data_IF_540881038000
#
_entry.id   IF_540881038000
#
_cell.length_a   1.000
_cell.length_b   1.000
_cell.length_c   1.000
_cell.angle_alpha   90.00
_cell.angle_beta   90.00
_cell.angle_gamma   90.00
#
_symmetry.space_group_name_H-M   'P 1'
#
loop_
_entity.id
_entity.type
_entity.pdbx_description
1 polymer ?
#
# COMPACT_ATOMS: atom_id res chain seq x y z
N UNK A 1 -14.69 1.54 14.87
CA UNK A 1 -14.40 1.96 13.09
C UNK A 1 -14.70 3.19 12.75
N UNK A 2 -16.00 4.11 13.50
CA UNK A 2 -15.44 6.07 13.11
C UNK A 2 -14.16 6.43 13.22
N UNK A 3 -13.14 5.86 13.84
CA UNK A 3 -12.00 7.24 14.06
C UNK A 3 -11.46 7.56 12.88
N UNK A 4 -11.37 6.86 11.52
CA UNK A 4 -10.48 7.84 10.47
C UNK A 4 -11.37 8.65 9.86
N UNK A 5 -12.87 8.45 9.30
CA UNK A 5 -13.30 9.11 8.95
C UNK A 5 -13.76 10.55 9.75
N UNK A 6 -13.72 10.34 11.17
CA UNK A 6 -14.08 11.82 12.06
C UNK A 6 -12.99 12.41 11.85
N UNK A 7 -11.46 11.73 12.25
CA UNK A 7 -10.14 12.47 11.99
C UNK A 7 -9.38 13.12 10.22
N UNK A 8 -10.11 12.53 9.43
CA UNK A 8 -10.66 13.01 8.28
C UNK A 8 -11.33 14.16 8.03
N UNK A 9 -12.53 14.68 8.38
CA UNK A 9 -13.60 15.29 8.51
C UNK A 9 -12.94 16.57 9.82
N UNK A 10 -12.35 16.48 10.67
CA UNK A 10 -11.48 17.13 11.16
C UNK A 10 -10.94 18.18 10.86
N UNK A 11 -9.87 17.40 10.10
CA UNK A 11 -8.67 17.64 9.54
C UNK A 11 -8.82 18.83 8.81
N UNK A 12 -10.09 18.59 7.60
CA UNK A 12 -10.78 19.33 6.92
C UNK A 12 -11.61 20.46 7.27
N UNK A 13 -11.99 20.47 8.39
CA UNK A 13 -12.44 21.70 9.22
C UNK A 13 -11.56 22.63 9.95
N UNK A 14 -10.38 21.92 10.11
CA UNK A 14 -9.54 22.46 11.06
C UNK A 14 -8.67 23.50 9.70
N UNK A 15 -8.73 23.21 8.74
CA UNK A 15 -7.77 23.68 7.39
C UNK A 15 -9.27 24.82 6.53
N UNK A 16 -10.28 24.18 6.91
CA UNK A 16 -11.28 25.31 6.08
C UNK A 16 -10.74 26.91 6.21
N UNK A 17 -10.61 27.48 7.54
CA UNK A 17 -9.97 28.86 7.41
C UNK A 17 -8.84 29.28 6.42
N UNK A 18 -7.87 28.45 5.83
CA UNK A 18 -7.13 28.36 5.01
C UNK A 18 -7.68 28.80 3.24
N UNK A 19 -8.53 28.73 3.24
CA UNK A 19 -9.33 28.73 2.07
C UNK A 19 -9.63 30.31 2.15
N UNK A 20 -10.26 31.10 3.14
CA UNK A 20 -10.58 32.41 3.20
C UNK A 20 -8.95 33.17 3.07
N UNK A 21 -7.77 32.46 3.31
CA UNK A 21 -6.70 33.75 3.25
C UNK A 21 -5.80 33.38 1.54
N UNK A 22 -6.87 32.44 0.73
CA UNK A 22 -6.34 32.47 -0.45
C UNK A 22 -5.74 30.89 -1.05
N UNK A 23 -5.90 30.36 -0.10
CA UNK A 23 -5.43 28.71 -0.76
C UNK A 23 -5.70 28.14 -1.06
N UNK A 24 -5.03 27.76 -3.07
CA UNK A 24 -5.79 26.49 -3.69
C UNK A 24 -6.60 25.75 -3.40
N UNK A 25 -7.68 25.26 -3.80
CA UNK A 25 -8.47 23.99 -3.80
C UNK A 25 -7.63 22.92 -3.54
N UNK A 26 -6.40 22.97 -4.34
CA UNK A 26 -5.53 21.70 -4.36
C UNK A 26 -4.70 21.37 -2.93
N UNK A 27 -4.28 22.62 -2.78
CA UNK A 27 -3.16 23.19 -1.55
C UNK A 27 -3.99 22.91 0.11
N UNK A 28 -5.37 23.49 -0.07
CA UNK A 28 -6.56 23.06 0.98
C UNK A 28 -6.66 21.61 1.38
N UNK A 29 -6.98 20.53 -0.01
CA UNK A 29 -6.96 18.84 0.07
C UNK A 29 -5.66 18.69 0.42
N UNK A 30 -4.79 18.95 0.15
CA UNK A 30 -3.37 18.43 0.92
C UNK A 30 -3.45 18.87 2.17
N UNK A 31 -3.18 20.23 2.97
CA UNK A 31 -2.75 20.60 4.13
C UNK A 31 -4.31 19.66 5.27
N UNK A 32 -5.82 19.77 4.59
CA UNK A 32 -6.87 18.96 5.83
C UNK A 32 -6.18 17.45 5.69
N UNK A 33 -5.60 16.58 4.48
CA UNK A 33 -5.37 15.23 4.68
C UNK A 33 -3.97 15.26 5.15
N UNK A 34 -3.26 16.10 5.45
CA UNK A 34 -1.57 16.15 6.32
C UNK A 34 -1.85 16.38 7.89
N UNK A 35 -2.96 17.45 8.30
CA UNK A 35 -3.79 17.81 9.44
C UNK A 35 -4.68 16.51 9.70
N UNK A 36 -5.07 15.79 9.43
CA UNK A 36 -5.72 14.25 9.38
C UNK A 36 -5.22 13.29 9.78
N UNK A 37 -4.00 13.32 8.92
CA UNK A 37 -2.76 12.12 9.60
C UNK A 37 -2.09 12.64 10.52
N UNK A 38 -1.95 13.99 11.11
CA UNK A 38 -1.10 14.45 12.00
C UNK A 38 -1.87 13.98 13.41
N UNK A 39 -2.97 14.23 13.73
CA UNK A 39 -4.16 13.89 14.14
C UNK A 39 -4.27 12.83 14.15
N UNK A 40 -4.21 11.30 13.91
CA UNK A 40 -4.02 10.29 13.93
C UNK A 40 -3.12 9.52 14.36
N UNK A 41 -1.98 10.38 13.99
CA UNK A 41 -0.86 9.84 15.07
C UNK A 41 -0.15 10.36 16.25
N UNK A 42 -1.09 11.58 16.47
CA UNK A 42 -1.07 12.11 17.83
C UNK A 42 -1.81 11.00 18.79
N UNK A 43 -3.04 10.95 18.10
CA UNK A 43 -4.05 10.33 18.77
C UNK A 43 -3.82 8.73 19.30
N UNK A 44 -3.11 8.04 18.16
CA UNK A 44 -2.38 6.37 18.05
C UNK A 44 -2.41 6.22 19.42
N UNK A 45 -1.16 6.71 20.03
CA UNK A 45 -1.00 5.96 21.65
C UNK A 45 -1.89 6.27 22.58
N UNK A 46 -2.52 7.24 22.74
CA UNK A 46 -3.45 7.16 23.63
C UNK A 46 -5.17 5.62 23.20
N UNK A 47 -5.11 5.86 22.18
CA UNK A 47 -6.08 4.76 21.52
C UNK A 47 -5.21 3.22 21.97
N UNK A 48 -4.29 3.05 21.59
CA UNK A 48 -3.42 1.72 22.10
C UNK A 48 -3.49 1.55 23.35
N UNK A 49 -3.36 2.26 24.21
CA UNK A 49 -3.65 2.14 25.71
C UNK A 49 -5.06 2.05 26.23
N UNK A 50 -5.93 2.82 25.51
CA UNK A 50 -7.80 2.47 26.08
C UNK A 50 -8.23 1.65 25.77
N UNK A 51 -7.75 1.71 24.35
CA UNK A 51 -8.30 0.57 23.12
C UNK A 51 -7.71 -1.19 23.56
N UNK A 52 -6.25 -1.41 23.49
CA UNK A 52 -5.89 -2.15 22.99
C UNK A 52 -4.82 -2.83 24.23
N UNK A 53 -4.74 -2.02 25.43
CA UNK A 53 -4.22 -1.88 26.74
C UNK A 53 -2.93 -2.69 26.35
N UNK A 54 -2.08 -1.15 25.51
CA UNK A 54 -0.41 -1.41 25.26
C UNK A 54 -0.26 -0.50 25.13
N UNK A 55 1.33 -0.42 26.42
CA UNK A 55 1.59 0.92 26.16
C UNK A 55 2.68 1.05 24.87
N UNK A 56 3.39 0.33 23.91
CA UNK A 56 3.91 -0.14 23.11
C UNK A 56 3.45 0.43 22.24
N UNK A 57 3.03 1.08 21.58
CA UNK A 57 1.93 1.41 20.42
C UNK A 57 2.56 1.76 19.16
N UNK A 58 3.75 2.21 18.54
CA UNK A 58 4.37 2.04 17.27
C UNK A 58 5.22 0.75 17.50
N UNK A 59 5.29 -0.07 18.43
CA UNK A 59 5.91 -1.16 18.47
C UNK A 59 4.73 -2.39 18.03
N UNK A 60 3.63 -2.21 18.59
CA UNK A 60 2.46 -2.90 18.46
C UNK A 60 1.96 -2.88 16.88
N UNK A 61 2.22 -1.31 16.49
CA UNK A 61 1.87 -0.87 15.34
C UNK A 61 2.58 -1.93 13.97
N UNK A 62 4.26 -2.29 14.57
CA UNK A 62 4.83 -2.82 13.22
C UNK A 62 6.02 -1.87 12.52
N UNK A 63 5.63 -0.27 13.28
CA UNK A 63 6.56 0.64 12.98
C UNK A 63 8.01 0.70 13.67
N UNK A 64 8.58 -0.15 14.98
CA UNK A 64 9.42 0.54 15.72
C UNK A 64 9.67 -1.00 16.15
N UNK A 65 10.69 -1.43 15.51
CA UNK A 65 11.77 -2.99 15.93
C UNK A 65 11.56 -3.03 17.35
N UNK A 66 11.41 -3.89 18.11
CA UNK A 66 12.35 -4.51 19.81
C UNK A 66 13.29 -5.50 19.48
N UNK A 67 14.28 -5.06 20.70
CA UNK A 67 15.44 -5.76 21.04
C UNK A 67 16.79 -5.84 20.21
N UNK A 68 17.66 -6.11 20.38
CA UNK A 68 18.83 -6.39 19.23
C UNK A 68 18.64 -6.62 18.34
N UNK A 69 18.93 -5.56 16.91
CA UNK A 69 18.69 -6.14 15.70
C UNK A 69 17.08 -5.98 15.01
N UNK A 70 16.59 -4.97 15.91
CA UNK A 70 14.94 -4.62 15.48
C UNK A 70 15.14 -3.88 14.22
N UNK A 71 16.21 -2.77 14.46
CA UNK A 71 16.63 -1.76 12.90
C UNK A 71 16.77 -2.57 12.22
N UNK A 72 17.54 -3.74 12.11
CA UNK A 72 18.22 -4.66 10.72
C UNK A 72 16.57 -5.48 10.17
N UNK A 73 16.43 -5.95 10.78
CA UNK A 73 14.37 -6.65 10.74
C UNK A 73 13.93 -5.61 9.94
N UNK A 74 13.72 -3.95 10.08
CA UNK A 74 12.80 -2.98 9.90
C UNK A 74 13.54 -3.05 8.08
N UNK A 75 14.68 -2.84 7.76
CA UNK A 75 15.87 -2.48 6.41
C UNK A 75 15.60 -3.36 6.18
N UNK A 76 15.61 -4.66 6.39
CA UNK A 76 15.73 -5.83 5.47
C UNK A 76 13.89 -5.75 4.95
N UNK A 77 12.92 -5.84 5.75
CA UNK A 77 11.69 -5.67 5.38
C UNK A 77 11.23 -5.08 4.79
N UNK A 78 11.84 -3.65 4.73
CA UNK A 78 12.01 -2.27 3.89
C UNK A 78 12.03 -2.47 2.16
N UNK A 79 13.40 -2.95 2.34
CA UNK A 79 14.01 -3.79 1.39
C UNK A 79 13.10 -4.67 0.26
N UNK A 80 12.86 -5.67 0.99
CA UNK A 80 12.10 -6.81 0.73
C UNK A 80 10.82 -6.09 -0.31
N UNK A 81 10.38 -5.33 0.66
CA UNK A 81 9.43 -4.55 0.25
C UNK A 81 9.67 -3.88 -1.54
N UNK A 82 10.26 -3.20 -1.65
CA UNK A 82 11.00 -2.51 -2.55
C UNK A 82 10.93 -3.58 -3.62
N UNK A 83 12.24 -4.70 -3.14
CA UNK A 83 12.42 -5.57 -4.54
C UNK A 83 11.38 -6.02 -4.93
N UNK A 84 10.07 -6.55 -4.25
CA UNK A 84 8.90 -7.00 -4.88
C UNK A 84 8.37 -6.02 -5.67
N UNK A 85 8.22 -4.77 -5.20
CA UNK A 85 7.45 -3.61 -5.87
C UNK A 85 8.37 -3.44 -7.63
N UNK A 86 9.43 -3.55 -7.28
CA UNK A 86 10.52 -3.02 -8.22
C UNK A 86 10.13 -4.26 -9.34
N UNK A 87 10.38 -5.16 -8.93
CA UNK A 87 9.83 -6.64 -9.65
C UNK A 87 8.54 -6.84 -10.74
N UNK A 88 7.56 -6.05 -9.79
CA UNK A 88 6.00 -6.08 -10.16
C UNK A 88 6.56 -5.19 -11.20
N UNK A 89 6.68 -3.75 -10.83
CA UNK A 89 6.97 -2.67 -11.82
C UNK A 89 7.71 -2.83 -13.40
N UNK A 90 8.87 -4.08 -13.06
CA UNK A 90 9.58 -4.13 -14.22
C UNK A 90 8.54 -5.35 -15.15
N UNK A 91 7.96 -6.14 -13.95
CA UNK A 91 7.45 -6.84 -15.09
C UNK A 91 6.49 -6.45 -16.15
N UNK A 92 5.45 -4.96 -15.35
CA UNK A 92 4.59 -4.83 -15.76
C UNK A 92 5.39 -3.75 -17.31
N UNK A 93 6.19 -2.91 -16.97
CA UNK A 93 7.20 -1.88 -18.09
C UNK A 93 7.42 -3.19 -18.96
N UNK A 94 8.33 -4.05 -19.23
CA UNK A 94 8.92 -4.94 -19.87
C UNK A 94 7.61 -5.67 -21.20
N UNK A 95 6.48 -5.90 -20.42
CA UNK A 95 5.19 -6.64 -20.94
C UNK A 95 5.26 -5.40 -21.81
N UNK A 96 4.96 -4.26 -21.70
CA UNK A 96 4.01 -3.17 -22.55
C UNK A 96 5.01 -2.66 -23.34
N UNK A 97 6.15 -2.61 -23.14
CA UNK A 97 7.63 -2.31 -24.44
C UNK A 97 7.39 -3.67 -25.33
N UNK A 98 7.73 -4.80 -25.23
CA UNK A 98 7.24 -5.90 -26.03
C UNK A 98 6.56 -6.07 -26.63
N UNK A 99 5.05 -5.96 -26.03
CA UNK A 99 3.70 -5.70 -26.65
C UNK A 99 3.49 -4.41 -27.24
N UNK A 100 4.42 -3.26 -27.80
CA UNK A 100 4.36 -2.00 -28.38
C UNK A 100 3.22 -0.88 -27.98
N UNK A 101 2.54 -1.25 -26.34
CA UNK A 101 1.74 -0.99 -25.91
C UNK A 101 2.46 0.32 -25.03
N UNK A 102 3.69 0.53 -24.98
CA UNK A 102 4.26 1.77 -24.77
C UNK A 102 5.64 2.12 -25.26
N UNK A 103 6.32 3.38 -24.97
CA UNK A 103 7.22 3.69 -25.32
C UNK A 103 8.22 4.39 -24.35
N UNK A 104 10.03 4.02 -23.89
CA UNK A 104 10.47 4.34 -23.00
C UNK A 104 11.01 5.99 -23.74
N UNK A 105 10.74 6.75 -22.80
CA UNK A 105 11.12 8.35 -22.73
C UNK A 105 12.27 8.51 -22.22
N UNK A 106 13.16 8.12 -20.90
CA UNK A 106 14.28 8.26 -20.41
C UNK A 106 14.42 9.82 -19.22
N UNK A 107 13.11 10.22 -19.74
CA UNK A 107 12.80 11.66 -19.31
C UNK A 107 13.10 11.73 -17.93
N UNK A 108 14.28 11.67 -16.99
CA UNK A 108 14.79 11.68 -15.89
C UNK A 108 14.58 13.33 -15.46
N UNK A 109 14.20 13.63 -14.21
CA UNK A 109 14.10 14.89 -13.24
C UNK A 109 14.14 14.00 -11.60
N UNK A 110 15.10 15.32 -11.54
CA UNK A 110 15.19 15.42 -9.39
C UNK A 110 13.75 15.51 -9.20
N UNK A 111 13.12 16.47 -9.49
CA UNK A 111 11.98 17.11 -8.99
C UNK A 111 10.97 15.68 -8.75
N UNK A 112 10.65 14.87 -10.12
CA UNK A 112 9.94 13.95 -10.41
C UNK A 112 10.26 12.86 -9.03
N UNK A 113 11.73 12.36 -9.24
CA UNK A 113 12.30 11.36 -8.14
C UNK A 113 12.21 12.35 -6.03
N UNK A 114 11.53 13.40 -6.25
CA UNK A 114 11.32 13.79 -4.74
C UNK A 114 10.17 13.71 -4.99
N UNK A 115 9.42 13.80 -5.66
CA UNK A 115 7.67 13.64 -5.52
C UNK A 115 7.98 12.74 -5.70
N UNK A 116 8.05 11.01 -5.84
CA UNK A 116 8.21 9.61 -6.25
C UNK A 116 8.23 9.43 -4.41
N UNK A 117 9.83 9.83 -4.04
CA UNK A 117 10.14 9.86 -2.64
C UNK A 117 9.12 10.05 -1.57
N UNK A 118 8.60 10.87 -1.47
CA UNK A 118 7.66 11.90 -0.56
C UNK A 118 6.23 11.12 -1.01
N UNK A 119 5.73 10.58 -2.29
CA UNK A 119 4.40 9.61 -2.43
C UNK A 119 5.04 7.93 -1.85
N UNK A 120 6.31 7.38 -1.40
CA UNK A 120 6.61 6.29 -1.09
C UNK A 120 6.71 6.43 0.58
N UNK A 121 6.98 7.46 0.60
CA UNK A 121 7.30 7.79 2.48
C UNK A 121 5.79 7.81 3.03
N UNK A 122 5.42 9.09 2.20
CA UNK A 122 4.09 9.59 2.86
C UNK A 122 2.48 8.63 2.93
N UNK A 123 2.64 8.42 1.32
CA UNK A 123 1.20 7.83 1.28
C UNK A 123 1.72 5.87 1.62
N UNK A 124 2.60 5.35 1.16
CA UNK A 124 3.18 4.32 1.47
C UNK A 124 2.77 4.08 3.14
N UNK A 125 3.57 4.92 4.12
CA UNK A 125 3.60 5.04 5.47
C UNK A 125 1.92 5.17 6.42
N UNK A 126 1.33 6.06 5.89
CA UNK A 126 0.27 6.86 6.21
C UNK A 126 -0.60 5.21 6.04
N UNK A 127 -0.75 4.99 4.97
CA UNK A 127 -1.62 3.95 4.10
C UNK A 127 -1.54 3.04 5.04
N UNK A 128 -0.05 2.39 4.82
CA UNK A 128 -0.47 0.89 5.74
C UNK A 128 -0.76 1.47 7.14
N UNK A 129 -0.51 2.61 8.04
CA UNK A 129 -0.62 2.55 8.88
C UNK A 129 -2.20 2.63 9.27
N UNK A 130 -2.94 2.89 8.51
CA UNK A 130 -3.93 2.95 8.62
C UNK A 130 -4.89 1.46 8.73
N UNK A 131 -4.40 1.00 7.12
CA UNK A 131 -5.07 -0.29 7.16
C UNK A 131 -4.33 -1.44 7.28
N UNK A 132 -3.08 -1.84 7.66
CA UNK A 132 -2.42 -2.87 8.06
C UNK A 132 -2.12 -2.33 9.57
N UNK A 133 -1.69 -1.71 9.97
CA UNK A 133 -1.38 -1.19 11.62
C UNK A 133 -2.97 -1.01 12.17
N UNK A 134 -3.47 0.02 12.19
CA UNK A 134 -5.22 0.13 13.19
C UNK A 134 -5.99 -0.49 12.50
N UNK A 135 -6.52 -0.22 11.40
CA UNK A 135 -7.81 -1.29 10.87
C UNK A 135 -7.49 -2.74 10.97
N UNK A 136 -6.63 -3.03 10.62
CA UNK A 136 -6.39 -4.80 10.39
C UNK A 136 -6.82 -5.25 12.18
N UNK A 137 -6.03 -4.45 12.99
CA UNK A 137 -6.29 -4.83 14.62
C UNK A 137 -7.57 -4.42 15.17
N UNK A 138 -8.24 -3.38 14.55
CA UNK A 138 -9.53 -3.25 14.64
C UNK A 138 -11.30 -4.44 14.56
N UNK A 139 -10.32 -4.79 13.19
CA UNK A 139 -11.05 -5.91 12.89
C UNK A 139 -10.62 -6.96 13.51
N UNK A 140 -9.32 -7.74 13.89
CA UNK A 140 -9.06 -8.76 14.85
C UNK A 140 -9.58 -8.58 15.57
N UNK A 141 -9.99 -7.66 16.78
CA UNK A 141 -10.82 -7.99 17.83
C UNK A 141 -12.10 -7.86 17.58
N UNK A 142 -12.78 -7.34 16.33
CA UNK A 142 -14.30 -7.23 16.31
C UNK A 142 -14.73 -8.56 15.71
N UNK A 143 -13.84 -9.33 14.22
CA UNK A 143 -14.83 -10.23 13.73
C UNK A 143 -13.33 -11.82 13.82
N UNK A 144 -12.69 -11.68 14.60
CA UNK A 144 -11.13 -12.53 14.35
C UNK A 144 -10.36 -12.45 13.56
N UNK A 145 -9.08 -13.28 13.83
CA UNK A 145 -7.86 -13.17 13.03
C UNK A 145 -8.24 -13.38 11.23
N UNK A 146 -9.18 -14.39 10.96
CA UNK A 146 -9.23 -14.68 9.83
C UNK A 146 -9.97 -13.61 8.53
N UNK A 147 -11.46 -13.44 9.14
CA UNK A 147 -11.95 -12.17 9.10
C UNK A 147 -11.59 -10.99 8.66
N UNK A 148 -10.83 -10.50 9.59
CA UNK A 148 -9.67 -9.15 9.56
C UNK A 148 -8.95 -9.28 8.29
N UNK A 149 -8.10 -10.44 8.08
CA UNK A 149 -7.23 -10.39 6.25
C UNK A 149 -8.33 -9.83 5.66
N UNK A 150 -9.37 -10.70 5.27
CA UNK A 150 -10.21 -10.15 3.92
C UNK A 150 -10.68 -8.75 4.33
N UNK A 151 -11.28 -8.52 5.60
CA UNK A 151 -12.25 -7.51 5.62
C UNK A 151 -11.19 -6.09 5.51
N UNK A 152 -9.64 -6.15 5.75
CA UNK A 152 -9.13 -5.22 6.15
C UNK A 152 -8.93 -4.73 4.15
N UNK A 153 -8.56 -6.01 3.46
CA UNK A 153 -8.21 -5.77 1.85
C UNK A 153 -9.75 -5.46 1.51
N UNK A 154 -10.50 -5.56 1.74
CA UNK A 154 -11.82 -5.21 1.07
C UNK A 154 -12.22 -3.88 1.14
N UNK A 155 -11.59 -3.36 2.75
CA UNK A 155 -12.05 -1.84 3.12
C UNK A 155 -10.95 -1.38 2.12
N UNK A 156 -10.18 -1.61 2.27
CA UNK A 156 -8.46 -1.11 1.53
C UNK A 156 -9.13 -0.63 -0.25
N UNK A 157 -9.56 -1.67 -0.52
CA UNK A 157 -10.04 -1.80 -2.05
C UNK A 157 -11.37 -0.84 -2.48
N UNK A 158 -12.18 -0.89 -1.40
CA UNK A 158 -13.61 -0.03 -1.57
C UNK A 158 -13.70 1.26 -1.72
N UNK A 159 -12.53 2.29 -0.85
CA UNK A 159 -12.16 3.44 -0.45
C UNK A 159 -11.58 3.92 -1.35
N UNK A 160 -10.84 3.15 -2.33
CA UNK A 160 -10.45 3.75 -3.90
C UNK A 160 -11.18 3.61 -4.97
N UNK A 161 -12.41 3.91 -4.54
CA UNK A 161 -13.73 3.50 -5.46
C UNK A 161 -13.65 4.81 -6.37
N UNK A 162 -14.02 4.97 -7.77
CA UNK A 162 -13.21 6.18 -8.55
C UNK A 162 -14.87 5.85 -9.30
N UNK A 163 -15.70 6.43 -9.42
CA UNK A 163 -17.14 6.41 -9.82
C UNK A 163 -17.07 7.08 -11.40
N UNK A 164 -16.36 7.82 -11.62
CA UNK A 164 -15.94 8.05 -12.77
C UNK A 164 -15.28 7.24 -14.15
N UNK A 165 -15.11 6.06 -13.67
CA UNK A 165 -14.48 4.89 -14.40
C UNK A 165 -15.57 4.19 -15.30
N UNK A 166 -16.86 4.23 -14.97
CA UNK A 166 -17.36 3.76 -15.20
C UNK A 166 -17.32 1.75 -14.86
N UNK A 167 -18.75 0.94 -14.84
CA UNK A 167 -18.79 -0.09 -13.90
C UNK A 167 -17.40 -1.25 -14.03
N UNK A 168 -17.20 -1.76 -15.39
CA UNK A 168 -16.11 -2.48 -15.35
C UNK A 168 -14.84 -1.75 -14.95
N UNK A 169 -14.25 -1.19 -15.71
CA UNK A 169 -13.15 -0.71 -15.37
C UNK A 169 -12.91 -0.21 -13.45
N UNK A 170 -13.96 0.16 -13.45
CA UNK A 170 -13.95 0.07 -11.76
C UNK A 170 -13.78 -1.06 -11.14
N UNK A 171 -14.40 -2.14 -11.51
CA UNK A 171 -14.64 -3.49 -10.70
C UNK A 171 -13.26 -3.63 -11.05
N UNK A 172 -12.46 -3.58 -12.29
CA UNK A 172 -11.10 -4.45 -12.41
C UNK A 172 -10.02 -3.72 -11.02
N UNK A 173 -10.19 -2.73 -11.32
CA UNK A 173 -9.39 -2.04 -10.65
C UNK A 173 -9.26 -2.18 -8.79
N UNK A 174 -10.59 -2.41 -8.16
CA UNK A 174 -11.30 -2.86 -7.30
C UNK A 174 -10.81 -4.34 -7.06
N UNK A 175 -10.52 -4.73 -7.67
CA UNK A 175 -10.18 -6.99 -7.89
C UNK A 175 -8.72 -6.69 -7.55
N UNK A 176 -7.22 -5.95 -8.35
CA UNK A 176 -6.29 -5.63 -8.54
C UNK A 176 -6.24 -5.41 -6.43
N UNK A 177 -6.84 -4.19 -6.42
CA UNK A 177 -6.45 -3.16 -5.09
C UNK A 177 -6.75 -4.20 -3.82
N UNK A 178 -7.83 -5.10 -4.29
CA UNK A 178 -8.08 -6.39 -3.13
C UNK A 178 -6.83 -7.37 -3.44
N UNK A 179 -6.90 -7.46 -4.05
CA UNK A 179 -5.38 -8.72 -4.53
C UNK A 179 -4.05 -7.84 -3.50
N UNK A 180 -3.79 -6.68 -3.89
CA UNK A 180 -2.51 -5.99 -3.50
C UNK A 180 -3.27 -6.18 -2.00
N UNK A 181 -4.13 -5.64 -1.47
CA UNK A 181 -4.27 -5.58 0.20
C UNK A 181 -4.14 -7.09 0.63
N UNK A 182 -4.31 -8.41 -0.19
CA UNK A 182 -4.09 -9.43 0.34
C UNK A 182 -2.53 -10.02 0.51
N UNK A 183 -1.83 -9.59 -0.72
CA UNK A 183 -0.42 -9.14 -0.67
C UNK A 183 0.29 -8.80 0.42
N UNK A 184 -0.17 -7.45 0.67
CA UNK A 184 0.06 -7.02 2.07
C UNK A 184 -0.22 -7.33 3.20
N UNK A 185 -1.12 -8.31 3.56
CA UNK A 185 -1.75 -8.61 4.51
C UNK A 185 -0.73 -10.00 5.04
N UNK A 186 -0.11 -10.67 3.79
CA UNK A 186 0.22 -11.85 3.81
C UNK A 186 1.96 -11.23 4.29
N UNK A 187 2.94 -10.30 3.33
CA UNK A 187 3.63 -9.67 4.08
C UNK A 187 4.23 -9.24 4.71
N UNK A 188 3.00 -8.59 5.70
CA UNK A 188 2.97 -8.10 7.10
C UNK A 188 3.40 -9.66 7.68
N UNK A 189 2.61 -10.46 7.84
CA UNK A 189 2.88 -11.83 8.46
C UNK A 189 4.80 -12.54 8.29
N UNK A 190 4.60 -12.74 6.94
CA UNK A 190 6.12 -13.16 6.68
C UNK A 190 6.89 -12.02 7.39
N UNK A 191 7.04 -11.08 7.69
CA UNK A 191 7.94 -9.85 7.77
C UNK A 191 7.64 -9.77 9.41
N UNK A 192 6.94 -10.42 10.18
CA UNK A 192 7.18 -10.56 11.72
C UNK A 192 6.14 -9.69 12.37
N UNK A 193 5.04 -9.55 11.78
CA UNK A 193 4.41 -8.13 12.32
C UNK A 193 5.04 -6.81 11.78
N UNK A 194 6.19 -6.69 11.09
CA UNK A 194 6.45 -5.51 10.39
C UNK A 194 5.80 -4.46 9.34
N UNK A 195 5.51 -3.68 9.40
CA UNK A 195 4.81 -2.63 8.66
C UNK A 195 5.76 -2.38 7.25
N UNK A 196 7.19 -2.39 7.58
CA UNK A 196 7.81 -1.67 6.49
C UNK A 196 7.97 -2.45 5.32
N UNK A 197 7.84 -3.75 5.50
CA UNK A 197 7.75 -4.29 3.97
C UNK A 197 6.65 -4.15 3.29
N UNK A 198 5.25 -3.73 3.72
CA UNK A 198 4.42 -3.54 3.41
C UNK A 198 4.59 -1.80 2.17
N UNK A 199 5.43 -0.87 3.36
CA UNK A 199 5.73 0.50 3.33
C UNK A 199 6.34 0.66 2.31
N UNK A 200 7.68 -0.07 1.92
CA UNK A 200 8.10 -0.50 0.56
C UNK A 200 7.56 -1.46 -0.53
N UNK A 201 6.47 -2.28 -0.83
CA UNK A 201 5.87 -3.18 -1.70
C UNK A 201 4.60 -1.85 -2.02
N UNK A 202 3.86 -1.37 -1.23
CA UNK A 202 2.53 -0.51 -1.50
C UNK A 202 3.51 0.81 -1.77
N UNK A 203 4.23 1.59 -1.15
CA UNK A 203 4.55 3.11 -1.59
C UNK A 203 5.66 2.63 -2.49
N UNK A 204 6.69 1.73 -2.90
CA UNK A 204 7.34 1.75 -3.96
C UNK A 204 6.44 1.73 -5.32
N UNK A 205 5.49 0.54 -5.34
CA UNK A 205 4.31 0.52 -6.69
C UNK A 205 3.89 1.91 -6.72
N UNK A 206 3.44 2.53 -5.79
CA UNK A 206 2.86 3.91 -6.28
C UNK A 206 4.02 4.86 -5.96
N UNK A 207 5.20 4.77 -6.08
CA UNK A 207 6.23 5.85 -6.56
C UNK A 207 7.12 5.72 -7.95
N UNK A 208 6.96 4.37 -8.00
CA UNK A 208 7.90 3.62 -9.51
C UNK A 208 6.88 3.78 -10.42
N UNK A 209 5.55 3.24 -9.92
CA UNK A 209 4.58 3.62 -11.16
C UNK A 209 4.38 5.18 -11.88
N UNK A 210 4.55 6.25 -10.71
CA UNK A 210 4.46 7.40 -10.72
C UNK A 210 5.67 8.20 -11.41
N UNK A 211 7.03 7.46 -11.30
CA UNK A 211 7.89 8.12 -12.27
C UNK A 211 7.92 7.38 -13.36
N UNK A 212 7.46 6.22 -13.73
CA UNK A 212 7.18 5.57 -14.95
C UNK A 212 6.28 6.75 -16.16
N UNK A 213 5.40 6.74 -15.29
CA UNK A 213 3.79 7.78 -15.88
C UNK A 213 4.55 9.13 -16.63
N UNK A 214 5.27 9.81 -15.06
CA UNK A 214 5.56 11.21 -15.55
C UNK A 214 6.81 11.34 -16.42
N UNK A 215 7.48 10.18 -17.39
CA UNK A 215 8.75 10.96 -17.59
C UNK A 215 9.59 9.69 -18.48
N UNK A 216 9.56 8.51 -18.11
CA UNK A 216 10.10 7.48 -18.28
C UNK A 216 9.51 6.72 -19.43
N UNK A 217 8.16 6.52 -19.19
CA UNK A 217 7.11 5.83 -20.27
C UNK A 217 6.27 6.42 -20.33
N UNK A 218 5.55 6.19 -21.76
CA UNK A 218 4.30 7.03 -22.65
C UNK A 218 3.91 5.48 -23.06
N UNK A 219 2.80 5.55 -22.54
CA UNK A 219 1.56 4.83 -23.23
C UNK A 219 1.10 4.86 -24.25
N UNK A 220 0.89 4.19 -25.18
CA UNK A 220 0.01 4.24 -27.24
C UNK A 220 -1.20 4.55 -26.54
N UNK A 221 -1.48 5.49 -27.25
CA UNK A 221 -3.03 5.59 -27.04
C UNK A 221 -4.09 4.38 -27.52
N UNK A 222 -3.67 3.42 -28.16
CA UNK A 222 -4.07 2.29 -28.47
C UNK A 222 -4.18 0.81 -27.74
N UNK A 223 -3.43 1.38 -26.59
CA UNK A 223 -3.43 0.08 -25.80
C UNK A 223 -4.29 0.40 -24.99
N UNK A 224 -5.05 -1.70 -25.09
CA UNK A 224 -6.08 -1.73 -24.45
C UNK A 224 -6.25 -1.62 -22.95
N UNK A 225 -7.62 -0.91 -22.45
CA UNK A 225 -7.28 -0.71 -21.21
C UNK A 225 -7.65 -1.86 -20.45
N UNK A 226 -8.04 -2.51 -20.25
CA UNK A 226 -8.35 -4.07 -20.11
C UNK A 226 -6.68 -4.81 -19.46
N UNK A 227 -5.81 -4.61 -20.63
CA UNK A 227 -4.31 -4.97 -20.36
C UNK A 227 -3.57 -3.91 -19.58
N UNK A 228 -3.25 -2.70 -19.74
CA UNK A 228 -2.69 -1.50 -19.19
C UNK A 228 -3.37 -1.33 -17.75
N UNK A 229 -4.92 -1.31 -17.51
CA UNK A 229 -5.12 -0.75 -16.57
C UNK A 229 -6.22 0.60 -16.75
N UNK A 230 -7.20 0.53 -16.39
CA UNK A 230 -8.06 1.43 -16.05
C UNK A 230 -6.90 2.97 -16.19
N UNK A 231 -8.23 4.04 -16.42
CA UNK A 231 -7.53 5.50 -16.83
C UNK A 231 -6.62 5.95 -17.49
N UNK A 232 -6.95 5.73 -18.90
CA UNK A 232 -6.40 6.35 -19.96
C UNK A 232 -5.10 6.68 -19.65
N UNK A 233 -4.79 7.73 -20.01
CA UNK A 233 -3.42 8.81 -19.82
C UNK A 233 -2.49 8.65 -18.79
N UNK A 234 -3.54 8.09 -17.35
CA UNK A 234 -3.55 7.76 -16.55
C UNK A 234 -3.76 6.41 -16.05
N UNK A 235 -3.20 5.20 -16.65
CA UNK A 235 -3.78 3.92 -16.62
C UNK A 235 -3.37 3.51 -14.82
N UNK A 236 -4.16 2.90 -14.29
CA UNK A 236 -3.77 2.23 -12.94
C UNK A 236 -3.48 0.88 -13.13
N UNK A 237 -1.85 -0.19 -13.59
CA UNK A 237 -1.31 -1.03 -13.69
C UNK A 237 -2.37 -2.14 -13.18
N UNK A 238 -2.57 -2.02 -11.56
CA UNK A 238 -3.27 -2.91 -10.73
C UNK A 238 -4.85 -3.67 -11.16
N UNK A 239 -5.46 -2.71 -12.38
CA UNK A 239 -6.96 -3.11 -12.53
C UNK A 239 -6.24 -3.54 -14.31
N UNK A 240 -5.22 -4.06 -14.64
CA UNK A 240 -5.12 -4.23 -15.60
C UNK A 240 -4.42 -6.15 -15.79
N UNK A 241 -4.79 -6.60 -16.76
CA UNK A 241 -4.44 -8.20 -16.69
C UNK A 241 -2.64 -8.64 -16.34
N UNK A 242 -2.04 -7.89 -16.88
CA UNK A 242 -0.59 -7.86 -16.62
C UNK A 242 -0.39 -7.66 -15.52
N UNK A 243 -1.25 -6.89 -14.49
CA UNK A 243 -1.09 -6.35 -13.09
C UNK A 243 -1.80 -7.49 -11.97
N UNK A 244 -2.74 -7.74 -12.66
CA UNK A 244 -3.21 -8.85 -11.75
C UNK A 244 -2.87 -10.20 -11.77
N UNK A 245 -2.42 -10.12 -12.70
CA UNK A 245 -1.56 -11.89 -12.99
C UNK A 245 -0.52 -11.50 -11.84
N UNK A 246 0.34 -10.60 -12.05
CA UNK A 246 1.81 -10.08 -11.47
C UNK A 246 1.22 -10.06 -9.55
N UNK A 247 -0.13 -9.55 -8.85
CA UNK A 247 -0.25 -9.68 -7.90
C UNK A 247 -0.73 -11.30 -7.34
N UNK A 248 -1.70 -11.79 -8.72
CA UNK A 248 -1.74 -13.23 -8.42
C UNK A 248 -0.85 -14.38 -8.15
N UNK A 249 0.54 -13.75 -8.94
CA UNK A 249 1.52 -14.83 -8.90
C UNK A 249 2.59 -14.74 -7.60
N UNK A 250 2.43 -13.07 -7.10
CA UNK A 250 2.87 -12.89 -5.59
C UNK A 250 2.27 -13.17 -4.52
N UNK A 251 1.12 -13.02 -4.65
CA UNK A 251 0.46 -13.57 -3.61
C UNK A 251 0.49 -15.50 -3.59
N UNK A 252 0.69 -16.15 -4.86
CA UNK A 252 0.72 -17.67 -4.63
C UNK A 252 2.30 -17.87 -3.73
N UNK A 253 3.50 -16.78 -4.14
CA UNK A 253 4.01 -17.12 -3.59
C UNK A 253 4.57 -17.27 -2.27
N UNK A 254 4.08 -15.81 -1.73
CA UNK A 254 3.37 -15.60 -0.32
C UNK A 254 3.42 -16.70 0.11
N UNK A 255 2.04 -17.33 0.16
CA UNK A 255 1.64 -18.06 0.60
C UNK A 255 1.44 -19.59 0.66
N UNK A 256 2.57 -19.62 -0.60
CA UNK A 256 3.64 -21.05 -0.13
C UNK A 256 4.43 -20.73 0.87
N UNK A 257 5.25 -19.49 1.05
CA UNK A 257 6.50 -19.04 2.11
C UNK A 257 6.19 -19.12 3.19
N UNK A 258 4.76 -18.61 3.68
CA UNK A 258 3.77 -19.47 4.56
C UNK A 258 3.81 -20.59 5.08
N UNK A 259 3.13 -21.44 4.32
CA UNK A 259 2.60 -23.17 4.09
C UNK A 259 4.20 -23.65 4.20
N UNK A 260 5.16 -23.35 3.93
CA UNK A 260 6.57 -23.61 4.18
C UNK A 260 7.25 -23.46 5.02
N UNK A 261 6.92 -22.36 5.89
CA UNK A 261 7.08 -21.55 7.58
C UNK A 261 6.19 -22.36 8.05
N UNK A 262 5.00 -23.26 7.95
CA UNK A 262 4.28 -23.53 8.73
C UNK A 262 4.50 -25.13 8.62
N UNK A 263 5.13 -26.22 8.39
CA UNK A 263 5.73 -27.28 8.11
C UNK A 263 6.37 -27.74 9.10
N UNK A 264 6.05 -28.44 10.25
CA UNK A 264 7.15 -28.68 11.34
C UNK A 264 8.05 -29.74 10.66
N UNK A 265 9.57 -29.27 11.48
CA UNK A 265 10.43 -29.53 11.05
C UNK A 265 10.67 -31.38 11.96
N UNK A 266 10.11 -32.29 10.89
CA UNK A 266 9.87 -33.68 11.34
C UNK A 266 11.05 -33.76 10.58
N UNK A 267 12.19 -34.59 11.23
CA UNK A 267 13.82 -35.01 10.75
C UNK A 267 14.87 -35.59 11.99
N UNK A 268 15.00 -34.99 12.85
CA UNK A 268 15.94 -34.47 13.71
C UNK A 268 15.96 -35.37 15.07
N UNK A 269 15.13 -35.68 15.32
CA UNK A 269 14.71 -37.42 15.97
C UNK A 269 14.42 -38.72 15.90
N UNK A 270 15.30 -39.25 15.30
CA UNK A 270 15.29 -40.64 15.16
C UNK A 270 16.85 -41.09 14.37
N UNK A 271 17.77 -40.56 15.21
CA UNK A 271 18.95 -41.44 15.42
C UNK A 271 19.86 -41.42 16.66
N UNK A 272 18.86 -42.09 17.79
CA UNK A 272 20.20 -42.56 18.87
C UNK A 272 19.67 -43.92 19.70
#
# INVERSE_FOLDING_TARGET
MLLIPLLYVLGWIICAPLVWLGLSSSHHSLAGTLTSVLLLVLLLPAWCRCRWDTRHCWRSLGISGGGRGGRRRLSSALLRGLLLATFLLALVTVALLMGSWAHWLGEWSLSRSLNALALLLVVGLTEELIFRGWLWRELDQLIGPASAVAGQALIFSLVHTRFNLGFWPMLTLLTGLLLLGLCLAVQRRLDGGSLWGCVGLHGGLVAGWFLLQSGLLQLSPDAPSWLVGPGSSNANPLGGAIGLGGLLGLLSLQLTAVARALRPVNGARRAS
#
